data_IF_233139323892
#
_entry.id   IF_233139323892
#
_cell.length_a   1.000
_cell.length_b   1.000
_cell.length_c   1.000
_cell.angle_alpha   90.00
_cell.angle_beta   90.00
_cell.angle_gamma   90.00
#
_symmetry.space_group_name_H-M   'P 1'
#
loop_
_entity.id
_entity.type
_entity.pdbx_description
1 polymer ?
#
# COMPACT_ATOMS: atom_id res chain seq x y z
N UNK A 1 -3.97 15.49 1.12
CA UNK A 1 -2.81 15.32 -0.40
C UNK A 1 -4.24 14.18 -0.72
N UNK A 2 -4.09 13.99 -1.82
CA UNK A 2 -4.55 12.98 -2.78
C UNK A 2 -3.40 11.82 -3.16
N UNK A 3 -3.82 10.58 -2.51
CA UNK A 3 -2.55 9.40 -3.61
C UNK A 3 -3.65 8.54 -3.90
N UNK A 4 -2.85 7.91 -5.40
CA UNK A 4 -3.71 7.15 -6.39
C UNK A 4 -2.75 5.77 -6.41
N UNK A 5 -3.05 4.64 -6.45
CA UNK A 5 -2.08 3.48 -6.88
C UNK A 5 -3.25 2.93 -8.07
N UNK A 6 -2.55 3.09 -9.16
CA UNK A 6 -3.88 2.20 -10.30
C UNK A 6 -2.86 0.89 -10.49
N UNK A 7 -3.17 -0.02 -11.16
CA UNK A 7 -2.51 -1.23 -11.78
C UNK A 7 -4.01 -1.60 -12.56
N UNK A 8 -3.14 -1.94 -14.01
CA UNK A 8 -3.69 -3.10 -15.27
C UNK A 8 -3.02 -4.41 -15.10
N UNK A 9 -3.58 -5.60 -15.20
CA UNK A 9 -2.70 -6.69 -15.65
C UNK A 9 -3.77 -7.59 -16.29
N UNK A 10 -3.05 -8.07 -17.20
CA UNK A 10 -4.32 -8.84 -18.59
C UNK A 10 -3.28 -10.10 -18.41
N UNK A 11 -3.77 -11.23 -18.60
CA UNK A 11 -2.81 -12.60 -18.75
C UNK A 11 -3.46 -13.70 -19.00
N UNK A 12 -3.93 -14.61 -19.92
CA UNK A 12 -4.10 -15.82 -20.49
C UNK A 12 -5.89 -15.80 -20.04
N UNK A 13 -6.39 -14.67 -20.35
CA UNK A 13 -8.09 -14.79 -20.08
C UNK A 13 -8.27 -13.92 -19.31
N UNK A 14 -7.41 -14.11 -18.46
CA UNK A 14 -7.46 -12.82 -17.07
C UNK A 14 -7.48 -11.58 -17.34
N UNK A 15 -8.30 -10.55 -16.14
CA UNK A 15 -8.33 -9.07 -16.38
C UNK A 15 -8.31 -8.66 -15.14
N UNK A 16 -7.45 -7.79 -15.01
CA UNK A 16 -7.76 -6.87 -13.56
C UNK A 16 -7.35 -5.58 -13.74
N UNK A 17 -8.07 -4.56 -13.71
CA UNK A 17 -7.79 -3.20 -13.63
C UNK A 17 -8.01 -2.67 -11.79
N UNK A 18 -7.35 -2.05 -11.21
CA UNK A 18 -7.81 -1.48 -9.41
C UNK A 18 -7.00 -0.05 -10.05
N UNK A 19 -7.53 0.92 -9.33
CA UNK A 19 -7.60 1.94 -8.59
C UNK A 19 -8.27 2.09 -7.17
N UNK A 20 -6.83 2.48 -6.43
CA UNK A 20 -7.10 2.55 -5.20
C UNK A 20 -6.39 4.08 -4.84
N UNK A 21 -7.56 4.94 -4.07
CA UNK A 21 -7.54 6.59 -4.19
C UNK A 21 -7.43 6.54 -2.76
N UNK A 22 -6.61 7.14 -2.01
CA UNK A 22 -6.83 7.98 -0.21
C UNK A 22 -6.77 9.38 -0.51
N UNK A 23 -7.65 9.94 0.70
CA UNK A 23 -7.58 11.70 1.05
C UNK A 23 -6.75 11.07 1.93
N UNK A 24 -6.01 11.66 2.49
CA UNK A 24 -4.86 11.63 3.63
C UNK A 24 -4.36 13.16 4.29
N UNK A 25 -4.77 13.65 5.11
CA UNK A 25 -4.42 15.01 5.71
C UNK A 25 -2.82 15.03 5.70
N UNK A 26 -2.39 16.29 5.69
CA UNK A 26 -0.98 16.49 5.48
C UNK A 26 -0.77 18.04 6.95
N UNK A 27 -0.35 18.21 8.19
CA UNK A 27 0.92 16.65 8.09
C UNK A 27 0.76 15.30 9.02
N UNK A 28 -0.41 15.01 9.51
CA UNK A 28 -0.59 13.89 10.68
C UNK A 28 -0.59 12.95 10.17
N UNK A 29 -0.73 12.85 8.73
CA UNK A 29 -0.63 11.66 7.57
C UNK A 29 -1.63 10.51 7.55
N UNK A 30 -3.16 11.13 7.95
CA UNK A 30 -4.40 10.34 9.01
C UNK A 30 -5.28 10.35 7.66
N UNK A 31 -5.91 8.82 7.01
CA UNK A 31 -6.53 8.78 6.38
C UNK A 31 -7.96 9.17 6.75
N UNK A 32 -8.56 9.90 5.82
CA UNK A 32 -9.77 10.19 6.27
C UNK A 32 -10.68 10.09 5.06
N UNK A 33 -10.77 9.27 4.07
CA UNK A 33 -11.35 8.33 2.95
C UNK A 33 -10.25 7.58 2.29
N UNK A 34 -11.06 6.43 1.64
CA UNK A 34 -10.25 5.22 0.83
C UNK A 34 -11.52 4.92 0.13
N UNK A 35 -10.89 4.96 -1.26
CA UNK A 35 -11.39 3.92 -1.97
C UNK A 35 -11.42 3.09 -2.97
N UNK A 36 -11.65 1.88 -3.63
CA UNK A 36 -11.06 0.56 -4.46
C UNK A 36 -11.91 0.64 -5.42
N UNK A 37 -11.48 1.15 -6.27
CA UNK A 37 -12.30 0.25 -7.58
C UNK A 37 -11.61 -0.43 -8.43
N UNK A 38 -12.34 -1.74 -8.37
CA UNK A 38 -11.45 -3.48 -8.98
C UNK A 38 -12.58 -3.53 -10.03
N UNK A 39 -11.91 -3.36 -11.47
CA UNK A 39 -12.54 -4.77 -12.33
C UNK A 39 -11.97 -5.80 -12.79
N UNK A 40 -12.34 -7.04 -11.64
CA UNK A 40 -11.80 -8.32 -12.26
C UNK A 40 -12.43 -9.22 -13.13
N UNK A 41 -12.12 -9.34 -14.54
CA UNK A 41 -12.83 -10.25 -15.71
C UNK A 41 -14.66 -9.57 -15.70
N UNK A 42 -14.96 -8.40 -15.96
CA UNK A 42 -15.64 -7.72 -16.43
C UNK A 42 -16.31 -7.42 -14.84
N UNK A 43 -16.15 -8.06 -13.93
CA UNK A 43 -16.66 -7.76 -11.99
C UNK A 43 -16.67 -6.72 -11.50
N UNK A 44 -17.11 -5.60 -11.57
CA UNK A 44 -16.86 -4.42 -10.83
C UNK A 44 -17.00 -4.69 -9.11
N UNK A 45 -15.84 -4.04 -8.82
CA UNK A 45 -16.31 -4.15 -7.07
C UNK A 45 -15.40 -2.26 -6.96
N UNK A 46 -16.46 -2.14 -5.85
CA UNK A 46 -16.18 -0.34 -5.63
C UNK A 46 -16.68 -0.78 -3.89
N UNK A 47 -15.69 -0.16 -3.41
CA UNK A 47 -15.65 0.07 -1.37
C UNK A 47 -15.14 1.11 -0.85
N UNK A 48 -16.20 2.32 -0.72
CA UNK A 48 -15.80 3.42 -0.42
C UNK A 48 -15.68 3.07 1.41
N UNK A 49 -14.52 3.73 1.71
CA UNK A 49 -14.23 4.16 3.32
C UNK A 49 -14.45 5.18 3.74
N UNK A 50 -14.96 5.80 4.44
CA UNK A 50 -15.17 7.01 5.23
C UNK A 50 -14.74 6.75 6.60
N UNK A 51 -13.66 7.68 6.90
CA UNK A 51 -12.48 7.39 8.22
C UNK A 51 -12.82 8.44 9.15
N UNK A 52 -13.48 8.18 10.15
CA UNK A 52 -13.38 9.68 11.54
C UNK A 52 -12.80 9.48 12.60
N UNK A 53 -11.32 9.44 12.35
CA UNK A 53 -9.76 9.12 13.30
C UNK A 53 -10.66 9.83 14.88
N UNK A 54 -11.00 11.14 14.56
CA UNK A 54 -11.28 11.82 16.08
C UNK A 54 -12.57 11.27 16.73
N UNK A 55 -13.34 10.72 16.09
CA UNK A 55 -14.57 9.66 16.24
C UNK A 55 -14.07 8.34 16.68
N UNK A 56 -13.32 7.86 16.29
CA UNK A 56 -12.95 6.43 16.28
C UNK A 56 -13.53 5.22 15.86
N UNK A 57 -14.01 5.55 14.52
CA UNK A 57 -14.84 4.66 13.69
C UNK A 57 -14.70 4.85 11.97
N UNK A 58 -15.33 4.14 11.17
CA UNK A 58 -15.12 4.12 10.03
C UNK A 58 -16.65 3.60 9.45
N UNK A 59 -16.81 3.87 8.01
CA UNK A 59 -18.12 3.41 7.76
C UNK A 59 -17.87 2.75 6.40
N UNK A 60 -17.97 1.97 5.86
CA UNK A 60 -18.23 1.41 4.35
C UNK A 60 -19.48 1.47 3.76
N UNK A 61 -19.17 2.09 2.40
CA UNK A 61 -19.53 2.60 1.34
C UNK A 61 -21.08 3.45 2.09
N UNK A 62 -22.60 3.72 1.71
CA UNK A 62 -23.31 4.07 2.43
C UNK A 62 -23.95 3.16 3.55
N UNK A 63 -23.04 2.15 4.19
CA UNK A 63 -23.72 1.56 5.24
C UNK A 63 -23.67 2.27 6.88
N UNK A 64 -25.06 2.14 7.26
CA UNK A 64 -24.71 3.60 8.92
C UNK A 64 -24.24 2.56 10.03
N UNK A 65 -23.66 1.20 10.03
CA UNK A 65 -23.14 0.73 10.33
C UNK A 65 -21.46 1.22 10.71
N UNK A 66 -21.29 1.39 12.10
CA UNK A 66 -19.83 2.04 12.17
C UNK A 66 -18.87 0.79 12.61
N UNK A 67 -17.15 0.95 12.02
CA UNK A 67 -16.61 0.16 12.52
C UNK A 67 -15.40 0.33 13.18
N UNK A 68 -15.01 0.15 14.28
CA UNK A 68 -13.72 1.12 14.99
C UNK A 68 -12.24 1.42 14.12
N UNK A 69 -11.89 2.08 14.43
CA UNK A 69 -10.75 2.61 13.51
C UNK A 69 -9.88 3.06 14.41
N UNK A 70 -8.33 2.43 13.87
CA UNK A 70 -7.33 2.95 14.67
C UNK A 70 -7.00 4.76 15.23
N UNK A 71 -6.05 5.46 16.22
CA UNK A 71 -6.20 6.44 16.53
C UNK A 71 -5.53 7.58 15.33
N UNK A 72 -4.64 6.66 14.62
CA UNK A 72 -3.90 7.31 13.32
C UNK A 72 -3.69 6.28 12.41
N UNK A 73 -5.06 6.42 12.07
CA UNK A 73 -5.80 5.18 10.32
C UNK A 73 -4.88 5.79 9.32
N UNK A 74 -4.12 4.84 8.64
CA UNK A 74 -3.47 4.79 7.55
C UNK A 74 -4.13 3.41 6.46
N UNK A 75 -4.71 3.53 5.34
CA UNK A 75 -4.86 2.96 4.69
C UNK A 75 -4.19 2.40 3.63
N UNK A 76 -4.47 1.46 2.76
CA UNK A 76 -3.43 0.67 2.60
C UNK A 76 -2.43 1.67 1.55
N UNK A 77 -2.86 2.34 0.65
CA UNK A 77 -1.97 3.72 -0.23
C UNK A 77 -1.23 4.46 1.10
N UNK A 78 -2.30 5.24 1.91
CA UNK A 78 -1.19 5.79 2.56
C UNK A 78 -0.50 5.46 3.60
N UNK A 79 -0.58 4.56 4.07
CA UNK A 79 0.94 3.20 4.75
C UNK A 79 1.52 2.96 3.81
N UNK A 80 1.67 2.82 2.51
CA UNK A 80 2.54 2.71 1.19
C UNK A 80 3.59 4.05 1.37
N UNK A 81 2.84 5.27 1.52
CA UNK A 81 3.42 6.63 1.14
C UNK A 81 4.38 7.13 2.74
N UNK A 82 3.66 6.41 3.61
CA UNK A 82 4.35 6.58 5.26
C UNK A 82 5.49 6.20 5.43
N UNK A 83 5.19 4.85 5.15
CA UNK A 83 6.21 3.90 5.74
C UNK A 83 7.55 4.27 4.98
N UNK A 84 7.89 5.05 3.87
CA UNK A 84 8.90 5.68 3.22
C UNK A 84 9.61 6.83 4.37
N UNK A 85 8.98 7.41 5.20
CA UNK A 85 9.69 8.43 6.19
C UNK A 85 10.18 7.97 7.43
N UNK A 86 9.99 6.33 7.72
CA UNK A 86 10.41 5.37 8.25
C UNK A 86 11.60 5.23 8.09
N UNK A 87 12.54 5.05 9.38
CA UNK A 87 13.81 4.75 9.39
C UNK A 87 13.90 2.98 9.23
N UNK A 88 13.96 2.82 8.13
CA UNK A 88 13.99 1.40 8.02
C UNK A 88 15.14 0.59 8.40
N UNK A 89 15.75 -0.36 9.16
CA UNK A 89 17.22 -1.29 9.32
C UNK A 89 16.65 -2.51 8.73
N UNK A 90 17.96 -3.16 8.09
CA UNK A 90 17.68 -4.82 7.66
C UNK A 90 17.64 -5.70 8.97
N UNK A 91 17.15 -6.26 8.77
CA UNK A 91 16.61 -7.76 10.16
C UNK A 91 15.48 -7.25 11.42
N UNK A 92 15.36 -6.19 10.95
CA UNK A 92 14.05 -5.04 12.25
C UNK A 92 13.03 -5.82 11.69
N UNK A 93 11.82 -6.04 12.59
CA UNK A 93 10.59 -6.31 12.11
C UNK A 93 9.88 -5.21 12.92
N UNK A 94 9.29 -4.34 12.21
CA UNK A 94 8.04 -3.36 12.58
C UNK A 94 6.88 -3.70 13.03
N UNK A 95 5.57 -3.27 14.10
CA UNK A 95 4.70 -3.77 14.48
C UNK A 95 3.69 -2.51 14.76
N UNK A 96 2.89 -1.98 13.81
CA UNK A 96 2.05 -0.61 14.02
C UNK A 96 0.42 -0.96 14.00
N UNK A 97 0.08 -0.67 15.12
CA UNK A 97 -1.44 -0.05 15.16
C UNK A 97 -2.30 0.95 14.48
N UNK A 98 -2.01 0.84 13.47
CA UNK A 98 -2.42 2.24 12.48
C UNK A 98 -2.68 1.90 11.29
N UNK A 99 -3.33 0.68 11.35
CA UNK A 99 -3.87 0.41 9.91
C UNK A 99 -5.59 0.88 10.72
N UNK A 100 -6.02 1.18 9.28
CA UNK A 100 -7.57 2.15 9.41
C UNK A 100 -8.68 0.70 9.88
N UNK A 101 -8.87 -0.29 9.70
CA UNK A 101 -9.63 -1.24 10.17
C UNK A 101 -9.00 -1.89 11.45
N UNK A 102 -9.76 -1.57 12.91
CA UNK A 102 -9.01 -1.71 14.09
C UNK A 102 -8.51 -3.17 14.59
N UNK A 103 -9.38 -3.78 14.33
CA UNK A 103 -9.55 -5.12 13.84
C UNK A 103 -8.47 -6.09 13.04
N UNK A 104 -7.82 -5.52 11.82
CA UNK A 104 -6.58 -6.24 11.36
C UNK A 104 -5.37 -5.55 11.77
N UNK A 105 -5.23 -5.03 12.97
CA UNK A 105 -3.86 -4.76 13.06
C UNK A 105 -3.26 -5.50 14.16
N UNK A 106 -2.11 -5.61 14.46
CA UNK A 106 -1.21 -5.19 14.08
C UNK A 106 -0.68 -5.11 12.66
N UNK A 107 -0.25 -4.11 11.88
CA UNK A 107 0.39 -3.96 10.04
C UNK A 107 2.29 -4.39 10.55
N UNK A 108 2.38 -5.72 10.01
CA UNK A 108 3.75 -6.01 10.47
C UNK A 108 4.33 -5.82 8.93
N UNK A 109 5.95 -4.89 9.38
CA UNK A 109 7.28 -4.93 8.14
C UNK A 109 8.08 -5.53 8.78
N UNK A 110 8.49 -6.32 7.77
CA UNK A 110 9.75 -7.03 8.10
C UNK A 110 11.06 -6.38 6.83
N UNK A 111 12.01 -5.35 7.32
CA UNK A 111 12.96 -5.62 6.58
C UNK A 111 14.14 -6.41 6.49
N UNK A 112 13.77 -7.21 5.59
CA UNK A 112 14.51 -8.43 5.57
C UNK A 112 16.22 -8.62 4.68
N UNK A 113 16.50 -7.38 4.09
CA UNK A 113 17.47 -7.49 2.80
C UNK A 113 18.25 -6.60 2.57
N UNK A 114 19.24 -5.89 1.93
CA UNK A 114 19.65 -5.02 0.88
C UNK A 114 19.99 -5.87 -0.51
N UNK A 115 19.52 -5.40 -1.23
CA UNK A 115 20.02 -6.05 -2.56
C UNK A 115 19.91 -5.49 -3.64
N UNK A 116 20.61 -5.16 -4.77
CA UNK A 116 20.60 -4.52 -6.21
C UNK A 116 19.06 -4.79 -7.20
N UNK A 117 18.39 -3.69 -7.46
CA UNK A 117 17.64 -3.54 -8.70
C UNK A 117 18.21 -2.70 -9.23
N UNK A 118 17.40 -2.64 -10.72
CA UNK A 118 17.61 -1.74 -12.15
C UNK A 118 17.01 -0.69 -11.63
N UNK A 119 17.18 0.36 -12.24
CA UNK A 119 15.76 1.79 -12.70
C UNK A 119 15.94 1.99 -13.98
N UNK A 120 14.82 2.75 -14.33
CA UNK A 120 14.77 2.57 -15.39
C UNK A 120 15.65 3.17 -16.56
N UNK A 121 16.97 3.46 -16.27
CA UNK A 121 18.08 4.55 -17.08
C UNK A 121 18.69 2.82 -17.16
N UNK A 122 18.77 2.43 -16.32
CA UNK A 122 19.98 0.84 -16.70
C UNK A 122 20.86 0.86 -15.33
N UNK A 123 21.10 1.96 -14.88
CA UNK A 123 21.96 1.99 -13.45
C UNK A 123 21.45 1.13 -12.24
N UNK A 124 22.26 0.54 -11.48
CA UNK A 124 21.72 0.01 -10.51
C UNK A 124 21.99 0.29 -9.39
N UNK A 125 20.93 0.30 -8.31
CA UNK A 125 21.03 1.01 -6.81
C UNK A 125 20.41 -0.33 -5.79
N UNK A 126 21.49 0.40 -4.50
CA UNK A 126 20.62 -0.69 -3.71
C UNK A 126 19.25 -0.30 -3.29
N UNK A 127 18.78 -1.05 -2.63
CA UNK A 127 17.43 -1.17 -2.38
C UNK A 127 17.03 -2.01 -1.25
N UNK A 128 16.09 -1.46 -0.06
CA UNK A 128 15.67 -2.46 0.63
C UNK A 128 14.48 -3.55 0.36
N UNK A 129 14.38 -4.60 1.21
CA UNK A 129 13.46 -5.89 0.39
C UNK A 129 12.65 -5.30 1.93
N UNK A 130 11.06 -5.04 1.85
CA UNK A 130 10.16 -4.92 2.94
C UNK A 130 9.10 -5.68 2.73
N UNK A 131 8.82 -6.54 3.60
CA UNK A 131 7.56 -7.62 3.56
C UNK A 131 6.43 -6.89 4.85
N UNK A 132 5.16 -6.07 4.28
CA UNK A 132 4.35 -5.65 5.20
C UNK A 132 3.26 -6.80 4.98
N UNK A 133 2.60 -7.20 5.76
CA UNK A 133 2.08 -8.03 6.33
C UNK A 133 0.77 -7.93 7.47
N UNK A 134 -0.59 -7.89 6.70
CA UNK A 134 -1.77 -6.93 7.37
C UNK A 134 -2.47 -8.59 7.65
N UNK A 135 -3.24 -8.35 8.59
CA UNK A 135 -4.25 -9.53 8.58
C UNK A 135 -6.02 -9.27 8.27
N UNK A 136 -5.54 -9.29 6.92
CA UNK A 136 -6.72 -9.46 5.61
C UNK A 136 -6.58 -10.54 5.13
N UNK A 137 -7.83 -10.87 4.28
CA UNK A 137 -7.95 -12.43 3.93
C UNK A 137 -7.74 -11.72 2.39
N UNK A 138 -8.20 -10.63 1.73
CA UNK A 138 -8.10 -10.12 0.36
C UNK A 138 -7.04 -8.91 0.13
N UNK A 139 -6.51 -8.44 0.46
CA UNK A 139 -5.63 -7.17 0.52
C UNK A 139 -4.17 -7.36 0.15
N UNK A 140 -3.93 -6.12 -0.59
CA UNK A 140 -2.67 -5.91 -1.39
C UNK A 140 -1.54 -6.44 -0.54
N UNK A 141 -1.71 -6.18 0.92
CA UNK A 141 -0.68 -6.86 1.86
C UNK A 141 -0.93 -8.00 2.57
N UNK A 142 -1.74 -8.54 2.28
CA UNK A 142 -2.16 -9.84 2.59
C UNK A 142 -1.55 -10.99 3.07
N UNK A 143 -1.26 -11.68 4.67
CA UNK A 143 -0.30 -12.96 4.44
C UNK A 143 -0.71 -13.73 2.94
N UNK A 144 -1.76 -14.45 2.42
CA UNK A 144 -1.61 -14.62 1.06
C UNK A 144 -1.25 -14.32 0.30
N UNK A 145 -1.18 -12.57 -0.13
CA UNK A 145 -0.51 -12.14 -1.04
C UNK A 145 1.32 -12.28 -1.07
N UNK A 146 1.58 -12.37 -0.04
CA UNK A 146 3.25 -12.21 0.19
C UNK A 146 3.99 -11.48 -0.58
N UNK A 147 3.20 -10.19 -0.38
CA UNK A 147 4.09 -8.51 -0.85
C UNK A 147 5.15 -8.80 -0.65
N UNK A 148 5.93 -8.21 -1.41
CA UNK A 148 7.18 -7.85 -1.02
C UNK A 148 7.09 -6.44 -1.84
N UNK A 149 8.24 -5.10 -1.50
CA UNK A 149 8.48 -4.25 -1.61
C UNK A 149 9.43 -3.60 -1.26
N UNK A 150 10.45 -3.13 -3.05
CA UNK A 150 11.55 -2.82 -3.09
C UNK A 150 11.80 -1.07 -3.39
N UNK A 151 12.00 -0.38 -2.27
CA UNK A 151 12.85 1.19 -1.64
C UNK A 151 13.86 1.23 -2.38
N UNK A 152 14.11 2.12 -2.51
CA UNK A 152 16.09 2.77 -2.50
C UNK A 152 16.37 3.26 -1.21
N UNK A 153 17.60 2.44 -1.36
CA UNK A 153 18.56 2.51 0.01
C UNK A 153 19.24 4.18 -0.03
N UNK A 154 18.05 5.00 0.22
CA UNK A 154 18.36 6.67 0.38
C UNK A 154 17.65 7.40 0.95
N UNK A 155 17.26 8.70 1.08
CA UNK A 155 16.51 9.36 1.94
C UNK A 155 15.15 9.78 1.38
N UNK A 156 15.13 9.02 -0.31
CA UNK A 156 13.93 9.49 -0.97
C UNK A 156 13.18 7.91 -0.95
N UNK A 157 13.60 6.82 -0.85
CA UNK A 157 12.96 5.63 -0.07
C UNK A 157 11.94 5.68 -1.67
N UNK A 158 12.60 5.32 -2.93
CA UNK A 158 11.86 5.67 -4.14
C UNK A 158 11.03 3.80 -4.04
N UNK A 159 10.05 3.56 -4.42
CA UNK A 159 9.78 1.99 -4.85
C UNK A 159 10.19 2.04 -6.13
N UNK A 160 11.05 0.83 -6.13
CA UNK A 160 11.66 0.61 -7.54
C UNK A 160 10.71 -0.68 -8.29
N UNK A 161 10.26 -2.02 -7.27
CA UNK A 161 10.00 -2.70 -7.04
C UNK A 161 8.50 -3.13 -6.80
N UNK A 162 7.24 -3.97 -7.23
CA UNK A 162 6.40 -4.61 -5.82
C UNK A 162 6.45 -5.88 -6.77
N UNK A 163 6.17 -6.64 -5.14
CA UNK A 163 5.78 -8.24 -5.55
C UNK A 163 5.08 -8.54 -5.27
N UNK A 164 3.71 -9.16 -5.71
CA UNK A 164 2.71 -9.88 -5.05
C UNK A 164 2.09 -11.23 -5.92
N UNK A 165 1.18 -12.12 -5.07
CA UNK A 165 0.94 -13.46 -5.15
C UNK A 165 -1.00 -13.17 -5.38
N UNK A 166 -0.99 -12.88 -7.00
CA UNK A 166 -2.45 -13.27 -7.34
C UNK A 166 -3.13 -14.97 -7.66
N UNK A 167 -4.21 -14.93 -8.04
CA UNK A 167 -4.69 -16.10 -7.91
C UNK A 167 -3.82 -16.47 -9.40
N UNK A 168 -3.71 -15.57 -10.16
CA UNK A 168 -3.34 -16.31 -11.82
C UNK A 168 -2.23 -16.55 -11.74
N UNK A 169 -0.79 -15.73 -10.57
CA UNK A 169 0.43 -16.20 -10.86
C UNK A 169 1.13 -14.70 -10.24
N UNK A 170 2.10 -14.58 -10.21
CA UNK A 170 3.14 -13.52 -9.57
C UNK A 170 2.33 -12.73 -10.58
N UNK A 171 2.36 -11.29 -9.71
CA UNK A 171 2.36 -9.87 -10.15
C UNK A 171 3.63 -9.29 -10.10
N UNK A 172 4.34 -8.31 -11.00
CA UNK A 172 5.46 -8.15 -10.51
C UNK A 172 5.11 -6.31 -11.01
N UNK A 173 5.52 -5.44 -10.95
CA UNK A 173 5.57 -4.20 -11.34
C UNK A 173 6.83 -3.46 -10.82
N UNK A 174 7.35 -3.34 -11.85
CA UNK A 174 8.66 -2.55 -12.19
C UNK A 174 8.71 -1.17 -11.94
N UNK A 175 9.16 -0.20 -11.32
CA UNK A 175 9.63 1.24 -11.67
C UNK A 175 9.68 1.75 -13.25
N UNK A 176 8.95 2.62 -13.86
CA UNK A 176 9.33 2.72 -14.93
C UNK A 176 9.81 4.27 -15.56
N UNK A 177 9.04 5.41 -14.75
CA UNK A 177 9.82 6.50 -14.01
C UNK A 177 9.15 7.08 -12.92
N UNK A 178 10.32 8.16 -12.61
CA UNK A 178 9.72 9.12 -11.05
C UNK A 178 9.89 10.62 -12.13
N UNK A 179 8.84 11.63 -11.80
CA UNK A 179 8.60 12.24 -11.79
C UNK A 179 8.82 13.22 -10.16
N UNK A 180 9.97 13.41 -9.57
CA UNK A 180 9.73 14.56 -8.29
C UNK A 180 8.45 15.72 -8.48
N UNK A 181 8.05 15.51 -6.99
CA UNK A 181 6.97 16.62 -6.92
C UNK A 181 7.68 17.94 -6.90
N UNK A 182 7.49 19.32 -7.67
CA UNK A 182 8.51 20.06 -6.96
C UNK A 182 8.19 21.04 -5.60
N UNK A 183 9.59 21.09 -5.53
CA UNK A 183 9.72 21.51 -4.53
C UNK A 183 8.90 22.87 -4.27
N UNK A 184 7.60 23.27 -3.21
CA UNK A 184 7.19 24.30 -2.98
C UNK A 184 7.96 25.00 -2.09
#
# INVERSE_FOLDING_TARGET
WRFTFETEVSKFGYSNRSVFTSWTGQPDWVSRKFVKDVTENDRNRHEEFLIHPDSGFYRRNNSPQTKPTSASPLDDVAFFYWIRTVPLEVGRTYQYNNYFRAEQNPVIVKVEKREEKEMPDGSKVRTLLLRPIVDEENGMFSKKSKAKLWLTDDARRIPVEIETNLLIGNLKLILTSVTPGRAG
#
